data_IF_954113248557
#
_entry.id   IF_954113248557
#
_cell.length_a   1.000
_cell.length_b   1.000
_cell.length_c   1.000
_cell.angle_alpha   90.00
_cell.angle_beta   90.00
_cell.angle_gamma   90.00
#
_symmetry.space_group_name_H-M   'P 1'
#
loop_
_entity.id
_entity.type
_entity.pdbx_description
1 polymer ?
#
# COMPACT_ATOMS: atom_id res chain seq x y z
N UNK A 1 -42.53 92.50 22.93
CA UNK A 1 -41.40 91.27 23.49
C UNK A 1 -41.11 89.95 22.44
N UNK A 2 -39.96 90.24 22.40
CA UNK A 2 -38.96 89.48 21.25
C UNK A 2 -38.78 88.05 22.61
N UNK A 3 -39.13 86.92 21.33
CA UNK A 3 -38.31 85.33 21.63
C UNK A 3 -38.05 84.89 20.50
N UNK A 4 -36.52 84.77 19.96
CA UNK A 4 -36.40 83.77 18.56
C UNK A 4 -36.57 82.53 19.11
N UNK A 5 -37.12 81.34 17.93
CA UNK A 5 -36.91 79.99 17.60
C UNK A 5 -35.73 79.95 16.72
N UNK A 6 -35.05 80.28 16.43
CA UNK A 6 -33.64 80.43 15.54
C UNK A 6 -32.89 79.58 15.37
N UNK A 7 -32.29 78.99 16.83
CA UNK A 7 -31.32 77.59 17.63
C UNK A 7 -31.81 76.75 16.74
N UNK A 8 -32.95 76.10 17.14
CA UNK A 8 -32.99 74.50 16.75
C UNK A 8 -32.85 73.91 14.95
N UNK A 9 -33.28 75.38 14.65
CA UNK A 9 -33.64 75.25 12.42
C UNK A 9 -32.25 74.90 12.13
N UNK A 10 -30.96 75.76 12.96
CA UNK A 10 -29.69 75.91 12.44
C UNK A 10 -28.81 74.10 12.42
N UNK A 11 -29.33 73.71 14.19
CA UNK A 11 -28.85 72.59 14.37
C UNK A 11 -29.29 71.41 13.58
N UNK A 12 -30.56 71.10 12.80
CA UNK A 12 -30.82 70.35 11.90
C UNK A 12 -30.53 70.68 10.14
N UNK A 13 -30.11 71.54 10.15
CA UNK A 13 -29.49 71.69 8.74
C UNK A 13 -28.40 71.54 8.85
N UNK A 14 -27.61 71.75 9.61
CA UNK A 14 -26.02 71.36 9.81
C UNK A 14 -25.80 69.44 10.01
N UNK A 15 -26.69 68.78 10.38
CA UNK A 15 -26.63 67.29 10.15
C UNK A 15 -26.95 66.57 8.69
N UNK A 16 -27.35 67.48 7.92
CA UNK A 16 -27.50 66.86 6.30
C UNK A 16 -26.32 67.05 5.99
N UNK A 17 -25.12 67.70 6.15
CA UNK A 17 -23.89 67.84 5.18
C UNK A 17 -23.01 66.22 5.39
N UNK A 18 -23.34 65.67 6.72
CA UNK A 18 -22.76 64.81 6.83
C UNK A 18 -22.73 63.27 6.12
N UNK A 19 -23.92 63.40 5.22
CA UNK A 19 -23.68 61.63 4.53
C UNK A 19 -22.71 62.01 3.50
N UNK A 20 -21.67 61.63 3.84
CA UNK A 20 -20.62 60.91 2.62
C UNK A 20 -21.40 59.98 2.38
N UNK A 21 -21.29 59.51 1.06
CA UNK A 21 -21.52 58.50 -0.11
C UNK A 21 -20.78 57.28 0.27
N UNK A 22 -21.56 56.08 0.65
CA UNK A 22 -20.91 54.97 0.23
C UNK A 22 -21.01 54.47 -0.63
N UNK A 23 -19.70 54.26 -1.19
CA UNK A 23 -19.26 53.59 -2.42
C UNK A 23 -19.15 52.17 -1.87
N UNK A 24 -20.13 51.44 -3.01
CA UNK A 24 -20.24 49.83 -2.96
C UNK A 24 -19.33 49.59 -3.82
N UNK A 25 -18.91 48.49 -4.30
CA UNK A 25 -17.94 47.93 -5.57
C UNK A 25 -18.74 46.50 -5.60
N UNK A 26 -18.95 45.97 -7.01
CA UNK A 26 -19.60 44.81 -7.16
C UNK A 26 -18.42 44.15 -6.19
N UNK A 27 -18.90 42.56 -5.73
CA UNK A 27 -18.51 41.51 -5.67
C UNK A 27 -18.54 40.73 -6.67
N UNK A 28 -17.27 40.49 -7.77
CA UNK A 28 -17.31 39.37 -8.87
C UNK A 28 -16.65 37.88 -7.97
N UNK A 29 -17.54 37.06 -8.20
CA UNK A 29 -16.74 35.47 -8.31
C UNK A 29 -16.43 34.98 -9.66
N UNK A 30 -15.15 34.83 -9.79
CA UNK A 30 -14.86 34.28 -10.64
C UNK A 30 -13.65 32.65 -9.59
N UNK A 31 -14.57 31.71 -10.32
CA UNK A 31 -14.19 30.28 -9.94
C UNK A 31 -12.99 29.65 -9.87
N UNK A 32 -12.53 28.91 -9.59
CA UNK A 32 -10.76 29.15 -9.38
C UNK A 32 -10.42 27.24 -10.94
N UNK A 33 -11.78 26.77 -9.96
CA UNK A 33 -11.34 25.99 -11.78
C UNK A 33 -12.13 26.32 -12.98
N UNK A 34 -11.11 25.88 -14.28
CA UNK A 34 -11.21 26.48 -15.43
C UNK A 34 -12.50 25.66 -16.23
N UNK A 35 -13.07 24.57 -15.71
CA UNK A 35 -14.35 24.16 -16.15
C UNK A 35 -15.16 24.60 -15.55
N UNK A 36 -15.46 25.65 -14.36
CA UNK A 36 -16.58 26.51 -14.16
C UNK A 36 -16.40 28.10 -14.85
N UNK A 37 -15.66 28.21 -15.82
CA UNK A 37 -15.14 29.28 -16.28
C UNK A 37 -14.06 30.42 -15.68
N UNK A 38 -12.88 29.39 -14.77
CA UNK A 38 -12.28 29.99 -14.13
C UNK A 38 -10.79 30.36 -15.27
N UNK A 39 -9.82 30.56 -14.77
CA UNK A 39 -8.67 30.85 -15.25
C UNK A 39 -7.87 29.47 -15.64
N UNK A 40 -7.80 28.97 -17.19
CA UNK A 40 -7.47 28.28 -17.84
C UNK A 40 -5.75 27.78 -17.44
N UNK A 41 -4.96 28.69 -16.81
CA UNK A 41 -3.69 28.33 -16.34
C UNK A 41 -3.86 27.87 -14.95
N UNK A 42 -4.36 27.63 -14.33
CA UNK A 42 -4.87 26.67 -12.90
C UNK A 42 -5.22 25.30 -13.65
N UNK A 43 -5.26 25.13 -14.72
CA UNK A 43 -5.99 23.62 -14.86
C UNK A 43 -4.86 22.48 -14.60
N UNK A 44 -3.44 22.83 -15.15
CA UNK A 44 -2.92 21.69 -14.74
C UNK A 44 -2.22 21.95 -13.71
N UNK A 45 -2.28 22.34 -12.99
CA UNK A 45 -1.71 22.50 -10.94
C UNK A 45 -3.29 22.00 -10.45
N UNK A 46 -4.28 22.44 -10.56
CA UNK A 46 -5.37 21.52 -9.94
C UNK A 46 -5.60 20.00 -10.43
N UNK A 47 -5.10 19.46 -11.87
CA UNK A 47 -4.71 17.98 -12.31
C UNK A 47 -3.81 17.41 -11.67
N UNK A 48 -2.99 18.03 -11.23
CA UNK A 48 -1.52 17.71 -10.85
C UNK A 48 -1.73 17.05 -9.05
N UNK A 49 -2.47 18.08 -8.51
CA UNK A 49 -2.97 18.03 -7.08
C UNK A 49 -3.67 16.81 -7.39
N UNK A 50 -4.87 16.77 -7.85
CA UNK A 50 -5.53 15.57 -7.94
C UNK A 50 -5.00 14.71 -8.26
N UNK A 51 -4.23 14.24 -9.17
CA UNK A 51 -3.47 13.29 -9.60
C UNK A 51 -2.39 12.78 -8.42
N UNK A 52 -1.94 13.95 -7.65
CA UNK A 52 -1.23 13.17 -5.88
C UNK A 52 -2.02 12.68 -5.19
N UNK A 53 -3.46 13.37 -4.96
CA UNK A 53 -3.92 12.49 -3.83
C UNK A 53 -4.72 11.90 -4.47
N UNK A 54 -4.62 10.99 -5.80
CA UNK A 54 -5.71 9.87 -5.99
C UNK A 54 -5.26 8.66 -5.55
N UNK A 55 -5.74 8.29 -4.63
CA UNK A 55 -5.23 7.07 -3.71
C UNK A 55 -6.02 5.58 -4.81
N UNK A 56 -7.25 6.16 -6.09
CA UNK A 56 -7.76 5.06 -6.33
C UNK A 56 -6.88 4.29 -7.63
N UNK A 57 -6.52 3.15 -7.27
CA UNK A 57 -5.28 2.40 -8.29
C UNK A 57 -6.92 1.17 -9.08
N UNK A 58 -6.57 1.53 -10.17
CA UNK A 58 -7.69 -0.06 -10.96
C UNK A 58 -7.13 -1.02 -10.62
N UNK A 59 -8.12 -1.79 -9.83
CA UNK A 59 -7.88 -3.22 -9.71
C UNK A 59 -7.00 -4.33 -10.95
N UNK A 60 -8.10 -3.92 -11.99
CA UNK A 60 -7.24 -4.92 -13.26
C UNK A 60 -6.12 -3.97 -13.94
N UNK A 61 -5.48 -2.82 -13.73
CA UNK A 61 -4.35 -2.36 -14.18
C UNK A 61 -3.06 -3.13 -13.88
N UNK A 62 -2.63 -3.13 -14.96
CA UNK A 62 -1.20 -3.78 -15.03
C UNK A 62 -0.18 -2.96 -14.54
N UNK A 63 0.11 -3.55 -12.98
CA UNK A 63 1.16 -2.70 -12.41
C UNK A 63 2.56 -2.68 -13.52
N UNK A 64 2.91 -1.95 -14.31
CA UNK A 64 4.13 -1.63 -14.80
C UNK A 64 5.43 -1.40 -13.95
N UNK A 65 4.96 -1.33 -12.21
CA UNK A 65 6.46 -1.50 -11.51
C UNK A 65 6.61 -3.18 -11.22
N UNK A 66 5.08 -4.19 -11.11
CA UNK A 66 5.62 -5.34 -11.11
C UNK A 66 5.85 -6.39 -12.42
N UNK A 67 5.96 -5.16 -13.39
CA UNK A 67 6.16 -6.23 -14.63
C UNK A 67 8.46 -6.18 -14.56
N UNK A 68 8.68 -5.26 -13.50
CA UNK A 68 10.39 -4.85 -13.92
C UNK A 68 10.91 -5.45 -12.34
N UNK A 69 10.32 -5.74 -11.52
CA UNK A 69 11.26 -6.35 -10.25
C UNK A 69 10.95 -7.67 -10.31
N UNK A 70 11.24 -8.87 -10.59
CA UNK A 70 11.47 -10.15 -9.77
C UNK A 70 10.68 -9.90 -8.89
N UNK A 71 9.56 -10.35 -8.29
CA UNK A 71 8.93 -10.49 -6.98
C UNK A 71 9.57 -10.49 -5.71
N UNK A 72 8.81 -9.47 -5.00
CA UNK A 72 10.14 -9.98 -3.18
C UNK A 72 10.20 -11.50 -3.50
N UNK A 73 8.54 -12.31 -3.59
CA UNK A 73 8.16 -13.40 -3.56
C UNK A 73 9.24 -14.27 -4.55
N UNK A 74 9.49 -13.47 -5.27
CA UNK A 74 10.40 -14.83 -6.35
C UNK A 74 11.95 -14.88 -6.06
N UNK A 75 12.65 -13.79 -5.45
CA UNK A 75 13.53 -13.84 -5.01
C UNK A 75 13.72 -14.23 -3.86
N UNK A 76 12.64 -14.32 -2.82
CA UNK A 76 12.34 -15.18 -1.24
C UNK A 76 12.58 -16.92 -1.58
N UNK A 77 11.43 -17.36 -2.92
CA UNK A 77 11.61 -18.32 -3.01
C UNK A 77 13.04 -19.03 -3.59
N UNK A 78 13.00 -18.56 -4.40
CA UNK A 78 14.97 -18.91 -5.07
C UNK A 78 15.57 -18.79 -3.68
N UNK A 79 15.30 -17.88 -3.17
CA UNK A 79 17.11 -18.15 -1.83
C UNK A 79 16.50 -19.46 -0.87
N UNK A 80 14.76 -19.66 -0.73
CA UNK A 80 14.49 -21.00 0.21
C UNK A 80 14.79 -21.89 -1.05
N UNK A 81 14.31 -22.36 -1.83
CA UNK A 81 15.31 -23.31 -2.60
C UNK A 81 16.44 -23.43 -2.93
N UNK A 82 16.99 -22.48 -2.91
CA UNK A 82 18.60 -22.83 -2.45
C UNK A 82 19.02 -23.08 -1.24
N UNK A 83 18.66 -23.03 -0.45
CA UNK A 83 18.95 -23.61 1.12
C UNK A 83 18.20 -24.63 1.02
N UNK A 84 16.97 -24.93 0.90
CA UNK A 84 16.29 -26.44 0.87
C UNK A 84 17.42 -27.14 0.46
N UNK A 85 17.92 -27.31 -1.25
CA UNK A 85 18.59 -28.09 -1.63
C UNK A 85 20.03 -28.23 -1.47
N UNK A 86 20.27 -27.24 -0.38
CA UNK A 86 21.50 -27.53 -0.13
C UNK A 86 21.52 -28.34 1.55
N UNK A 87 20.69 -27.87 2.31
CA UNK A 87 20.52 -28.92 3.26
C UNK A 87 19.78 -30.27 3.10
N UNK A 88 19.00 -30.53 1.86
CA UNK A 88 18.86 -31.57 1.48
C UNK A 88 20.32 -32.66 0.74
N UNK A 89 20.90 -31.73 0.38
CA UNK A 89 22.45 -32.45 -0.24
C UNK A 89 23.47 -32.73 0.56
N UNK A 90 23.48 -32.04 2.22
CA UNK A 90 23.80 -32.07 3.11
C UNK A 90 23.76 -33.34 3.92
N UNK A 91 22.08 -33.99 4.03
CA UNK A 91 21.71 -34.92 4.70
C UNK A 91 21.62 -36.20 4.09
N UNK A 92 21.42 -35.95 2.29
CA UNK A 92 21.59 -37.11 1.65
C UNK A 92 23.11 -37.85 2.06
N UNK A 93 24.33 -37.34 2.47
CA UNK A 93 25.06 -37.60 3.17
C UNK A 93 25.52 -38.66 4.22
N UNK A 94 23.93 -38.00 5.10
CA UNK A 94 23.85 -39.36 6.54
C UNK A 94 23.74 -40.36 5.86
N UNK A 95 24.08 -41.92 5.67
CA UNK A 95 23.54 -42.81 5.76
C UNK A 95 22.74 -43.25 6.94
N UNK A 96 22.20 -43.29 7.29
CA UNK A 96 21.40 -43.61 8.53
C UNK A 96 19.48 -43.29 8.59
N UNK A 97 19.47 -42.04 7.95
CA UNK A 97 18.51 -41.43 8.35
C UNK A 97 18.38 -40.57 9.62
N UNK A 98 18.01 -39.29 9.61
CA UNK A 98 17.52 -38.50 10.99
C UNK A 98 16.46 -38.34 10.94
N UNK A 99 16.02 -37.89 12.46
CA UNK A 99 15.38 -36.59 12.57
C UNK A 99 15.38 -35.56 13.13
N UNK A 100 14.81 -34.60 12.06
CA UNK A 100 14.81 -32.90 11.96
C UNK A 100 13.83 -32.25 12.85
N UNK A 101 13.92 -31.32 13.58
CA UNK A 101 13.17 -30.74 14.51
C UNK A 101 13.25 -29.49 14.58
N UNK A 102 12.29 -28.70 14.28
CA UNK A 102 11.99 -27.20 13.92
C UNK A 102 10.97 -27.31 15.11
N UNK A 103 10.72 -25.69 15.51
CA UNK A 103 10.25 -25.07 16.29
C UNK A 103 8.52 -25.18 16.04
N UNK A 104 7.79 -25.50 14.36
CA UNK A 104 6.67 -25.48 13.92
C UNK A 104 6.10 -26.78 13.01
N UNK A 105 7.52 -27.40 12.79
CA UNK A 105 7.56 -29.12 12.37
C UNK A 105 8.55 -30.39 13.09
N UNK A 106 8.31 -31.35 13.37
CA UNK A 106 8.34 -32.55 13.16
C UNK A 106 8.83 -33.53 12.29
N UNK A 107 9.81 -33.36 11.59
CA UNK A 107 10.45 -34.47 10.40
C UNK A 107 11.33 -35.45 10.61
N UNK A 108 10.34 -36.74 10.54
CA UNK A 108 11.71 -37.81 10.55
C UNK A 108 11.58 -38.58 9.19
N UNK A 109 12.53 -39.25 8.42
CA UNK A 109 13.43 -39.62 7.58
C UNK A 109 13.90 -40.76 8.04
N UNK A 110 13.07 -42.15 7.32
CA UNK A 110 13.17 -43.54 7.61
C UNK A 110 13.37 -43.65 6.61
N UNK A 111 15.11 -44.43 6.20
CA UNK A 111 15.05 -45.16 5.27
C UNK A 111 15.37 -46.44 5.31
N UNK A 112 14.29 -47.29 4.74
CA UNK A 112 13.98 -48.73 4.74
C UNK A 112 14.59 -49.40 3.35
N UNK A 113 15.66 -50.45 3.28
CA UNK A 113 15.73 -51.10 1.85
C UNK A 113 15.46 -50.65 0.65
N UNK A 114 16.10 -48.71 0.61
CA UNK A 114 16.04 -48.39 -0.92
C UNK A 114 14.63 -47.48 -0.96
N UNK A 115 13.91 -47.71 0.05
CA UNK A 115 12.55 -46.64 0.43
C UNK A 115 12.85 -45.31 1.46
N UNK A 116 12.93 -44.54 0.65
CA UNK A 116 12.98 -43.21 1.77
C UNK A 116 11.34 -43.05 1.74
N UNK A 117 11.05 -43.13 3.26
CA UNK A 117 9.77 -42.54 3.71
C UNK A 117 9.85 -41.30 4.67
N UNK A 118 9.83 -39.99 4.46
CA UNK A 118 10.01 -39.14 5.41
C UNK A 118 8.79 -38.09 6.02
N UNK A 119 8.17 -38.68 7.36
CA UNK A 119 6.72 -37.81 7.76
C UNK A 119 7.12 -36.57 8.34
N UNK A 120 6.29 -35.73 8.22
CA UNK A 120 6.21 -34.15 8.39
C UNK A 120 5.08 -34.01 9.79
N UNK A 121 5.06 -33.69 10.73
CA UNK A 121 4.36 -33.84 11.15
C UNK A 121 4.71 -31.87 12.10
N UNK A 122 3.32 -31.13 11.60
CA UNK A 122 2.84 -29.78 11.99
C UNK A 122 2.46 -30.06 13.93
N UNK A 123 3.57 -28.77 14.12
CA UNK A 123 3.46 -29.27 16.13
C UNK A 123 2.16 -28.16 16.05
N UNK A 124 2.23 -27.48 15.69
CA UNK A 124 0.90 -26.47 15.47
C UNK A 124 -0.89 -26.68 15.75
N UNK A 125 -0.75 -28.01 14.35
CA UNK A 125 -1.96 -28.21 14.00
C UNK A 125 -2.17 -29.67 14.39
N UNK A 126 -0.93 -30.41 14.42
CA UNK A 126 -0.77 -31.82 14.46
C UNK A 126 -1.26 -32.44 13.31
N UNK A 127 -1.29 -32.18 12.03
CA UNK A 127 -1.62 -32.58 10.50
C UNK A 127 -0.13 -32.90 10.29
N UNK A 128 -0.10 -34.03 9.71
CA UNK A 128 0.87 -35.56 9.13
C UNK A 128 0.69 -36.03 8.12
N UNK A 129 1.76 -35.12 6.76
CA UNK A 129 1.85 -35.00 5.78
C UNK A 129 2.94 -36.33 5.48
N UNK A 130 2.81 -37.29 4.99
CA UNK A 130 3.55 -38.71 4.53
C UNK A 130 4.49 -38.80 3.15
N UNK A 131 5.34 -38.63 2.91
CA UNK A 131 5.99 -38.95 1.51
C UNK A 131 6.87 -39.54 1.50
N UNK A 132 6.47 -40.42 0.56
CA UNK A 132 7.38 -42.24 -0.32
C UNK A 132 7.89 -41.89 -1.35
N UNK A 133 9.21 -42.15 -1.11
CA UNK A 133 9.93 -41.84 -2.33
C UNK A 133 10.64 -43.37 -2.21
N UNK A 134 9.93 -44.14 -3.27
CA UNK A 134 10.71 -45.30 -3.89
C UNK A 134 11.77 -44.85 -4.92
N UNK A 135 12.91 -46.22 -4.69
CA UNK A 135 14.38 -45.92 -5.20
C UNK A 135 15.48 -45.07 -4.84
N UNK A 136 15.36 -44.59 -3.36
CA UNK A 136 16.06 -43.92 -2.53
C UNK A 136 17.30 -45.18 -2.28
N UNK A 137 18.70 -45.36 -2.83
CA UNK A 137 19.34 -46.50 -2.78
C UNK A 137 19.76 -47.29 -3.67
N UNK A 138 19.63 -47.24 -4.67
CA UNK A 138 19.91 -48.19 -5.58
C UNK A 138 21.35 -47.46 -5.84
N UNK A 139 22.12 -47.79 -5.18
CA UNK A 139 23.80 -48.04 -5.15
C UNK A 139 23.67 -48.22 -6.07
N UNK A 140 24.93 -48.21 -6.99
CA UNK A 140 25.82 -48.84 -8.50
C UNK A 140 25.84 -50.04 -8.41
N UNK A 141 25.24 -51.14 -8.52
CA UNK A 141 25.84 -52.35 -9.24
C UNK A 141 26.32 -52.08 -10.40
N UNK A 142 27.52 -52.42 -10.71
CA UNK A 142 28.70 -52.47 -11.35
C UNK A 142 28.24 -53.54 -12.72
#
# INVERSE_FOLDING_TARGET
MNRSPQKITGMLLAGFFFSTGVTATELVYTPVNPSFGGSPLNGAWLLGNAQAQNDTTDPDAIDRSSLTGTSALDRFTSQLESRLLSDLLNTLDDPNGGTLQTDDFLINVVNLDGNLTVEITDRLTGEVSEIVVNGYGAAAIN
#
